data_IF_666065226855
#
_entry.id   IF_666065226855
#
_cell.length_a   1.000
_cell.length_b   1.000
_cell.length_c   1.000
_cell.angle_alpha   90.00
_cell.angle_beta   90.00
_cell.angle_gamma   90.00
#
_symmetry.space_group_name_H-M   'P 1'
#
loop_
_entity.id
_entity.type
_entity.pdbx_description
1 polymer ?
#
# COMPACT_ATOMS: atom_id res chain seq x y z
N UNK A 1 18.84 17.62 5.54
CA UNK A 1 17.70 17.40 6.61
C UNK A 1 18.62 16.38 7.32
N UNK A 2 18.74 16.86 8.18
CA UNK A 2 19.60 16.09 9.67
C UNK A 2 17.83 15.32 10.30
N UNK A 3 18.49 14.01 10.17
CA UNK A 3 17.40 13.34 11.29
C UNK A 3 18.07 12.86 12.41
N UNK A 4 17.30 11.92 12.87
CA UNK A 4 17.74 12.21 15.06
C UNK A 4 18.98 11.48 15.34
N UNK A 5 19.59 10.91 14.41
CA UNK A 5 20.88 10.19 14.32
C UNK A 5 21.95 11.54 13.52
N UNK A 6 21.93 12.32 12.36
CA UNK A 6 22.97 13.19 11.98
C UNK A 6 23.04 12.44 10.64
N UNK A 7 22.38 11.35 10.19
CA UNK A 7 22.65 10.22 9.12
C UNK A 7 22.37 11.37 7.46
N UNK A 8 22.86 11.53 6.56
CA UNK A 8 21.99 12.03 5.66
C UNK A 8 21.31 10.91 4.98
N UNK A 9 19.85 11.13 4.66
CA UNK A 9 19.20 9.65 4.15
C UNK A 9 19.79 9.46 2.49
N UNK A 10 20.18 8.11 2.26
CA UNK A 10 20.35 7.61 1.35
C UNK A 10 19.17 7.50 0.24
N UNK A 11 19.25 8.04 -1.45
CA UNK A 11 17.66 7.58 -2.05
C UNK A 11 18.02 6.08 -2.12
N UNK A 12 17.08 5.34 -2.50
CA UNK A 12 16.80 3.95 -2.93
C UNK A 12 17.16 4.07 -4.47
N UNK A 13 18.28 3.04 -4.47
CA UNK A 13 18.53 2.29 -5.74
C UNK A 13 17.62 1.11 -6.24
N UNK A 14 16.84 1.01 -7.17
CA UNK A 14 15.83 0.40 -8.07
C UNK A 14 16.42 -0.85 -8.50
N UNK A 15 17.98 -0.51 -9.14
CA UNK A 15 18.68 -1.14 -9.79
C UNK A 15 19.35 -2.26 -8.57
N UNK A 16 19.38 -2.35 -7.20
CA UNK A 16 19.84 -2.90 -6.48
C UNK A 16 19.16 -2.80 -4.66
N UNK A 17 17.82 -3.03 -4.56
CA UNK A 17 16.67 -3.41 -3.59
C UNK A 17 17.59 -4.53 -2.81
N UNK A 18 17.64 -3.87 -1.22
CA UNK A 18 17.76 -4.89 -0.13
C UNK A 18 17.09 -6.23 0.17
N UNK A 19 17.38 -7.43 -0.60
CA UNK A 19 16.50 -8.74 -0.07
C UNK A 19 17.65 -9.55 0.39
N UNK A 20 16.80 -10.28 1.36
CA UNK A 20 17.37 -11.66 1.55
C UNK A 20 16.37 -12.82 1.48
N UNK A 21 16.77 -13.74 0.87
CA UNK A 21 16.12 -15.04 0.33
C UNK A 21 16.69 -16.42 0.94
N UNK A 22 16.46 -17.34 1.45
CA UNK A 22 16.35 -19.03 1.58
C UNK A 22 15.24 -19.57 1.14
N UNK A 23 16.13 -20.98 1.17
CA UNK A 23 14.88 -22.05 1.18
C UNK A 23 14.42 -22.96 2.19
N UNK A 24 15.66 -22.15 3.59
CA UNK A 24 15.18 -22.40 4.82
C UNK A 24 14.19 -21.21 5.47
N UNK A 25 13.46 -21.97 6.58
CA UNK A 25 12.70 -20.62 7.73
C UNK A 25 13.60 -19.76 8.28
N UNK A 26 14.72 -20.19 8.64
CA UNK A 26 15.61 -18.96 9.22
C UNK A 26 16.98 -18.92 9.16
N UNK A 27 17.28 -20.04 8.44
CA UNK A 27 18.46 -19.90 7.82
C UNK A 27 19.08 -19.84 6.93
N UNK A 28 20.27 -19.72 6.67
CA UNK A 28 21.16 -19.43 5.47
C UNK A 28 20.64 -18.53 4.01
N UNK A 29 20.30 -17.53 4.69
CA UNK A 29 19.56 -16.06 3.96
C UNK A 29 20.64 -15.69 3.58
N UNK A 30 20.86 -15.90 1.86
CA UNK A 30 21.97 -14.88 0.84
C UNK A 30 21.30 -13.71 1.06
N UNK A 31 21.74 -12.62 0.98
CA UNK A 31 22.15 -11.02 0.60
C UNK A 31 21.60 -10.87 -0.96
N UNK A 32 20.92 -10.98 -1.49
CA UNK A 32 21.01 -10.93 -3.01
C UNK A 32 20.24 -9.99 -3.49
N UNK A 33 20.88 -8.27 -3.99
CA UNK A 33 20.12 -7.69 -4.12
C UNK A 33 19.59 -7.71 -5.61
N UNK A 34 18.23 -7.00 -5.62
CA UNK A 34 17.48 -7.30 -6.55
C UNK A 34 16.70 -6.38 -7.39
N UNK A 35 17.10 -6.15 -8.68
CA UNK A 35 16.16 -4.91 -9.39
C UNK A 35 14.57 -5.11 -9.04
N UNK A 36 14.05 -3.81 -9.10
CA UNK A 36 12.93 -4.12 -9.34
C UNK A 36 11.86 -4.57 -10.22
N UNK A 37 12.42 -4.48 -11.68
CA UNK A 37 11.79 -5.15 -12.65
C UNK A 37 12.00 -6.89 -12.58
N UNK A 38 12.82 -7.57 -11.68
CA UNK A 38 12.96 -8.66 -11.49
C UNK A 38 12.49 -9.24 -10.18
N UNK A 39 11.74 -8.39 -9.37
CA UNK A 39 10.95 -9.06 -8.25
C UNK A 39 10.09 -9.70 -8.54
N UNK A 40 9.23 -10.60 -9.65
CA UNK A 40 8.72 -11.47 -10.13
C UNK A 40 9.42 -12.80 -10.20
N UNK A 41 10.71 -12.61 -10.46
CA UNK A 41 11.65 -13.93 -10.71
C UNK A 41 11.43 -14.74 -8.78
N UNK A 42 12.14 -13.68 -8.11
CA UNK A 42 12.35 -13.65 -6.69
C UNK A 42 11.19 -14.26 -6.03
N UNK A 43 9.52 -13.71 -6.11
CA UNK A 43 8.77 -14.05 -5.74
C UNK A 43 8.27 -15.44 -6.12
N UNK A 44 8.59 -15.91 -7.29
CA UNK A 44 8.26 -17.05 -7.57
C UNK A 44 9.39 -17.89 -7.46
N UNK A 45 10.52 -17.91 -7.01
CA UNK A 45 11.85 -19.03 -6.83
C UNK A 45 11.11 -20.41 -5.88
N UNK A 46 11.02 -21.39 -6.10
CA UNK A 46 10.79 -22.60 -5.83
C UNK A 46 10.98 -23.23 -4.47
N UNK A 47 10.35 -23.22 -3.49
CA UNK A 47 10.13 -23.45 -2.08
C UNK A 47 11.20 -22.20 -0.89
N UNK A 48 11.29 -21.46 -1.56
CA UNK A 48 12.02 -20.02 -1.31
C UNK A 48 10.83 -19.49 -0.04
N UNK A 49 11.80 -18.70 0.73
CA UNK A 49 11.52 -17.09 1.69
C UNK A 49 12.03 -16.24 0.83
N UNK A 50 11.48 -15.05 1.58
CA UNK A 50 12.06 -13.83 1.34
C UNK A 50 11.98 -12.68 2.30
N UNK A 51 13.17 -11.72 2.61
CA UNK A 51 12.57 -10.62 3.52
C UNK A 51 13.18 -9.35 2.82
N UNK A 52 12.62 -8.10 3.17
CA UNK A 52 13.04 -7.00 2.85
C UNK A 52 14.11 -6.39 3.80
N UNK A 53 14.69 -7.30 4.27
CA UNK A 53 15.77 -7.10 4.71
C UNK A 53 17.47 -7.45 4.38
N UNK A 54 19.01 -7.16 4.46
CA UNK A 54 20.19 -8.47 4.50
C UNK A 54 20.15 -8.75 6.47
N UNK A 55 20.85 -9.59 5.94
CA UNK A 55 21.20 -10.84 7.24
C UNK A 55 22.55 -10.56 7.36
N UNK A 56 23.33 -10.27 8.94
CA UNK A 56 24.63 -10.55 9.29
C UNK A 56 25.37 -11.75 8.88
N UNK A 57 24.84 -12.90 9.22
CA UNK A 57 25.22 -14.10 9.38
C UNK A 57 24.32 -15.13 8.38
N UNK A 58 23.54 -14.88 7.62
CA UNK A 58 22.43 -15.73 7.14
C UNK A 58 21.12 -16.33 8.11
N UNK A 59 21.53 -15.84 9.11
CA UNK A 59 20.05 -16.10 10.55
C UNK A 59 19.09 -15.03 10.22
N UNK A 60 17.98 -15.25 10.15
CA UNK A 60 16.65 -14.78 10.10
C UNK A 60 16.19 -14.38 11.57
N UNK A 61 16.77 -13.07 12.20
CA UNK A 61 15.99 -12.62 13.61
C UNK A 61 16.33 -10.98 13.95
N UNK A 62 15.45 -10.70 14.44
CA UNK A 62 15.87 -9.16 14.31
C UNK A 62 17.08 -8.55 15.02
N UNK A 63 17.69 -9.28 15.94
CA UNK A 63 19.19 -9.04 16.31
C UNK A 63 19.92 -8.95 14.91
N UNK A 64 19.84 -9.77 14.17
CA UNK A 64 20.80 -10.37 13.17
C UNK A 64 20.28 -9.81 11.59
N UNK A 65 19.26 -8.85 11.65
CA UNK A 65 19.28 -8.00 10.46
C UNK A 65 19.87 -6.80 10.00
N UNK A 66 20.38 -6.61 9.11
CA UNK A 66 21.11 -5.54 8.70
C UNK A 66 20.50 -4.06 9.03
N UNK A 67 21.17 -3.32 9.50
CA UNK A 67 20.66 -1.58 9.30
C UNK A 67 20.39 -1.52 7.74
N UNK A 68 18.78 -1.18 7.29
CA UNK A 68 18.52 -0.45 6.06
C UNK A 68 17.25 -1.11 5.53
N UNK A 69 16.88 -0.45 5.08
CA UNK A 69 15.62 -1.29 3.86
C UNK A 69 15.02 -0.31 3.13
N UNK A 70 14.47 -0.88 1.93
CA UNK A 70 13.87 -0.38 0.62
C UNK A 70 12.47 -0.31 0.37
N UNK A 71 12.35 -0.72 1.24
CA UNK A 71 10.45 -1.77 0.61
C UNK A 71 9.91 -1.65 1.63
N UNK A 72 8.48 -1.73 1.58
CA UNK A 72 7.08 -1.57 2.77
C UNK A 72 6.80 -2.70 1.66
N UNK A 73 6.19 -3.69 2.84
CA UNK A 73 5.33 -5.17 2.04
C UNK A 73 4.39 -5.18 2.89
N UNK A 74 3.65 -5.01 2.07
CA UNK A 74 1.82 -5.00 2.76
C UNK A 74 1.49 -6.45 2.60
N UNK A 75 0.80 -7.27 3.33
CA UNK A 75 -0.14 -8.52 3.17
C UNK A 75 -1.71 -8.39 3.63
N UNK A 76 -1.95 -8.50 2.37
CA UNK A 76 -3.59 -8.51 2.29
C UNK A 76 -4.27 -10.13 2.60
N UNK A 77 -4.96 -10.38 3.37
CA UNK A 77 -5.89 -11.68 3.59
C UNK A 77 -7.05 -11.18 3.97
N UNK A 78 -8.07 -10.87 3.19
CA UNK A 78 -9.36 -11.26 2.52
C UNK A 78 -9.61 -10.34 3.43
N UNK A 79 -9.18 -8.93 3.57
CA UNK A 79 -9.54 -7.55 4.14
C UNK A 79 -10.67 -6.60 3.50
N UNK A 80 -11.54 -6.88 2.60
CA UNK A 80 -12.91 -6.29 2.10
C UNK A 80 -12.01 -5.47 0.90
N UNK A 81 -10.99 -5.66 0.45
CA UNK A 81 -10.41 -4.82 -0.67
C UNK A 81 -10.12 -5.89 -1.59
N UNK A 82 -10.36 -5.90 -2.95
CA UNK A 82 -10.09 -6.57 -3.79
C UNK A 82 -8.94 -6.07 -5.04
N UNK A 83 -8.07 -7.14 -5.63
CA UNK A 83 -7.49 -6.58 -6.56
C UNK A 83 -7.44 -5.46 -6.82
N UNK A 84 -8.19 -5.15 -8.08
CA UNK A 84 -8.77 -4.31 -8.73
C UNK A 84 -9.13 -2.85 -8.06
N UNK A 85 -9.58 -3.28 -6.66
CA UNK A 85 -10.10 -1.61 -6.01
C UNK A 85 -8.37 -1.46 -5.24
N UNK A 86 -7.37 -2.07 -5.35
CA UNK A 86 -6.26 -2.14 -4.15
C UNK A 86 -5.26 -0.96 -5.33
N UNK A 87 -5.51 -1.70 -6.54
CA UNK A 87 -4.05 -1.37 -7.65
C UNK A 87 -5.10 0.17 -8.00
N UNK A 88 -6.32 0.59 -8.10
CA UNK A 88 -6.94 1.71 -8.86
C UNK A 88 -6.70 2.99 -7.37
N UNK A 89 -6.48 2.33 -6.25
CA UNK A 89 -6.30 3.18 -5.20
C UNK A 89 -4.75 3.57 -5.04
N UNK A 90 -4.23 2.80 -5.56
CA UNK A 90 -2.52 3.37 -5.15
C UNK A 90 -2.35 3.20 -7.16
N UNK A 91 -3.23 3.61 -7.85
CA UNK A 91 -2.44 3.85 -9.08
C UNK A 91 -1.74 5.17 -9.39
N UNK A 92 -1.16 6.09 -8.68
CA UNK A 92 -0.25 6.82 -8.52
C UNK A 92 1.03 6.07 -8.07
N UNK A 93 0.97 5.60 -7.45
CA UNK A 93 2.66 4.98 -6.49
C UNK A 93 3.22 3.92 -7.78
N UNK A 94 4.40 3.64 -7.71
CA UNK A 94 5.15 2.57 -8.05
C UNK A 94 4.91 1.22 -7.22
N UNK A 95 4.09 0.48 -7.70
CA UNK A 95 3.97 -0.81 -6.87
C UNK A 95 4.26 -2.47 -7.68
N UNK A 96 4.68 -3.12 -7.15
CA UNK A 96 4.47 -4.71 -7.11
C UNK A 96 3.62 -5.44 -6.88
N UNK A 97 2.57 -6.11 -7.18
CA UNK A 97 1.34 -6.74 -6.74
C UNK A 97 1.82 -8.35 -6.92
N UNK A 98 0.80 -9.45 -6.09
CA UNK A 98 1.22 -10.18 -6.56
C UNK A 98 0.37 -11.54 -5.14
N UNK A 99 -0.66 -12.40 -6.17
CA UNK A 99 -1.31 -13.43 -5.21
C UNK A 99 -0.63 -14.33 -4.24
N UNK A 100 -0.66 -14.83 -3.38
CA UNK A 100 -0.52 -15.53 -2.30
C UNK A 100 -1.14 -17.08 -2.43
N UNK A 101 -0.49 -17.84 -2.21
CA UNK A 101 -0.95 -19.27 -1.99
C UNK A 101 -2.55 -19.74 -1.86
N UNK A 102 -2.88 -18.89 -1.05
CA UNK A 102 -4.43 -19.46 -0.64
C UNK A 102 -5.30 -18.48 -1.50
N UNK A 103 -4.96 -17.42 -2.03
CA UNK A 103 -6.05 -16.72 -2.91
C UNK A 103 -6.40 -17.74 -4.07
N UNK A 104 -7.88 -16.93 -4.07
CA UNK A 104 -9.12 -17.19 -5.01
C UNK A 104 -10.05 -16.30 -5.31
N UNK A 105 -10.85 -16.27 -6.85
CA UNK A 105 -11.26 -14.90 -7.13
C UNK A 105 -12.60 -14.41 -5.96
N UNK A 106 -13.17 -15.44 -5.26
CA UNK A 106 -13.83 -14.99 -3.95
C UNK A 106 -12.93 -14.41 -2.88
N UNK A 107 -11.88 -15.23 -2.15
CA UNK A 107 -10.83 -14.32 -1.00
C UNK A 107 -9.89 -13.85 -2.05
N UNK A 108 -9.75 -12.49 -2.11
CA UNK A 108 -8.20 -12.06 -2.37
C UNK A 108 -7.41 -11.98 -1.41
N UNK A 109 -6.30 -12.54 -1.65
CA UNK A 109 -5.03 -12.64 -0.82
C UNK A 109 -4.47 -12.47 -1.60
N UNK A 110 -3.50 -11.05 -1.17
CA UNK A 110 -2.25 -10.78 -2.10
C UNK A 110 -1.49 -9.73 -1.29
N UNK A 111 -0.08 -9.56 -1.90
CA UNK A 111 1.12 -8.94 -1.05
C UNK A 111 1.29 -7.90 -2.01
N UNK A 112 1.18 -6.85 -1.96
CA UNK A 112 1.65 -4.99 -2.24
C UNK A 112 3.10 -4.85 -1.67
N UNK A 113 4.21 -4.50 -2.87
CA UNK A 113 5.36 -4.14 -2.60
C UNK A 113 5.53 -2.82 -3.30
N UNK A 114 5.76 -2.02 -1.99
CA UNK A 114 6.10 -0.74 -2.46
C UNK A 114 7.20 -0.14 -2.32
N UNK A 115 7.91 0.08 -3.30
CA UNK A 115 9.63 1.03 -2.85
C UNK A 115 9.51 2.61 -2.88
N UNK A 116 10.07 2.61 -1.28
CA UNK A 116 10.41 4.24 -0.27
C UNK A 116 11.61 4.62 -1.39
N UNK A 117 11.44 6.48 -1.70
CA UNK A 117 12.24 7.25 -1.97
C UNK A 117 13.66 7.58 -1.16
N UNK A 118 13.59 6.60 0.31
CA UNK A 118 14.97 6.42 0.93
C UNK A 118 14.76 5.56 1.33
N UNK A 119 16.02 4.96 1.46
CA UNK A 119 16.63 3.90 2.51
C UNK A 119 16.37 4.27 3.82
N UNK A 120 15.77 3.29 4.83
CA UNK A 120 15.77 3.89 6.48
C UNK A 120 16.31 2.83 7.17
N UNK A 121 16.84 3.35 8.16
CA UNK A 121 17.49 2.43 9.28
C UNK A 121 16.43 2.72 10.65
N UNK A 122 16.08 2.11 11.00
CA UNK A 122 14.87 2.05 12.22
C UNK A 122 15.40 0.44 12.76
N UNK A 123 15.41 0.61 14.67
CA UNK A 123 15.06 -0.21 14.98
C UNK A 123 14.24 -1.19 15.08
N UNK A 124 14.06 -2.35 15.86
CA UNK A 124 12.52 -3.04 15.70
C UNK A 124 11.13 -2.42 16.05
N UNK A 125 11.65 -1.42 16.93
CA UNK A 125 10.32 -0.64 17.88
C UNK A 125 9.70 0.56 16.94
N UNK A 126 11.15 0.77 16.31
CA UNK A 126 10.38 2.40 15.26
C UNK A 126 9.79 1.80 13.75
N UNK A 127 10.48 0.24 13.53
CA UNK A 127 10.00 -0.44 12.04
C UNK A 127 8.66 -0.46 12.39
N UNK A 128 8.48 -0.87 13.88
CA UNK A 128 6.77 -1.37 14.05
C UNK A 128 5.96 -0.10 13.82
N UNK A 129 6.65 1.19 14.34
CA UNK A 129 5.60 2.38 14.51
C UNK A 129 5.73 2.85 13.22
N UNK A 130 6.50 2.86 12.28
CA UNK A 130 6.61 3.42 10.74
C UNK A 130 5.09 2.61 10.05
N UNK A 131 5.61 1.06 10.12
CA UNK A 131 4.68 0.10 9.46
C UNK A 131 3.71 0.42 10.23
N UNK A 132 2.83 0.94 11.00
CA UNK A 132 1.58 1.27 11.63
C UNK A 132 1.44 2.31 10.97
N UNK A 133 2.11 3.64 11.04
CA UNK A 133 2.01 4.87 10.37
C UNK A 133 1.56 4.18 8.89
N UNK A 134 2.05 3.85 8.34
CA UNK A 134 1.79 3.40 6.93
C UNK A 134 0.62 2.55 6.72
N UNK A 135 0.21 1.78 7.68
CA UNK A 135 -1.44 0.99 7.44
C UNK A 135 -2.35 2.01 8.12
N UNK A 136 -1.99 3.06 8.94
CA UNK A 136 -3.28 4.47 9.52
C UNK A 136 -3.45 5.22 7.83
N UNK A 137 -2.07 5.29 6.80
CA UNK A 137 -2.44 6.02 6.13
C UNK A 137 -3.16 5.20 5.05
N UNK A 138 -2.81 3.81 4.72
CA UNK A 138 -3.60 3.15 3.47
C UNK A 138 -5.22 3.72 3.80
N UNK A 139 -5.76 3.33 2.15
CA UNK A 139 -7.26 3.18 2.03
C UNK A 139 -7.99 2.05 2.41
N UNK A 140 -7.05 1.28 3.00
CA UNK A 140 -7.56 -0.56 3.10
C UNK A 140 -6.82 -1.08 4.46
N UNK A 141 -7.42 -1.91 5.27
CA UNK A 141 -6.71 -2.79 6.13
C UNK A 141 -5.75 -4.00 5.46
N UNK A 142 -5.08 -3.89 6.07
CA UNK A 142 -3.43 -4.89 5.98
C UNK A 142 -3.47 -6.05 7.36
N UNK A 143 -2.73 -7.09 7.30
CA UNK A 143 -2.21 -7.95 8.34
C UNK A 143 -1.57 -7.21 8.75
N UNK A 144 -1.72 -6.54 10.37
CA UNK A 144 -1.03 -6.42 11.19
C UNK A 144 0.48 -6.87 11.77
N UNK A 145 0.26 -8.25 11.50
CA UNK A 145 1.79 -8.81 11.50
C UNK A 145 2.77 -8.40 10.25
N UNK A 146 2.25 -7.73 8.73
CA UNK A 146 3.69 -7.55 8.24
C UNK A 146 4.04 -6.04 8.89
N UNK A 147 3.93 -6.13 10.44
CA UNK A 147 5.07 -5.01 10.94
C UNK A 147 6.29 -5.52 11.63
N UNK A 148 6.10 -6.63 11.90
CA UNK A 148 7.09 -7.41 12.39
C UNK A 148 8.51 -7.25 10.82
N UNK A 149 9.77 -6.16 11.67
CA UNK A 149 10.72 -6.73 10.97
C UNK A 149 11.29 -7.79 10.36
N UNK A 150 11.12 -9.10 10.46
CA UNK A 150 11.72 -10.15 10.51
C UNK A 150 10.88 -11.43 9.67
N UNK A 151 9.26 -10.14 9.46
CA UNK A 151 8.83 -11.24 8.72
C UNK A 151 8.96 -11.73 7.57
N UNK A 152 9.01 -12.68 6.90
CA UNK A 152 9.23 -13.72 6.15
C UNK A 152 8.35 -14.08 5.13
N UNK A 153 8.45 -13.76 3.43
CA UNK A 153 7.49 -13.93 2.63
C UNK A 153 7.58 -15.55 2.15
N UNK A 154 6.73 -16.33 1.77
CA UNK A 154 6.42 -17.22 1.26
C UNK A 154 6.70 -16.91 -0.50
N UNK A 155 7.59 -17.43 -1.17
CA UNK A 155 7.30 -17.66 -2.72
C UNK A 155 6.90 -19.05 -3.28
N UNK A 156 6.08 -18.66 -4.35
CA UNK A 156 5.43 -19.71 -5.06
C UNK A 156 5.24 -19.12 -6.44
N UNK A 157 4.79 -19.94 -7.56
CA UNK A 157 4.16 -19.85 -8.64
C UNK A 157 2.98 -19.09 -8.29
N UNK A 158 2.55 -17.71 -8.80
CA UNK A 158 1.42 -17.01 -8.41
C UNK A 158 1.01 -15.41 -9.88
N UNK A 159 -0.06 -15.14 -9.88
CA UNK A 159 -0.61 -14.11 -10.84
C UNK A 159 0.35 -12.69 -10.14
N UNK A 160 0.75 -11.70 -11.11
CA UNK A 160 1.36 -10.84 -10.67
C UNK A 160 1.10 -9.59 -11.76
N UNK A 161 1.26 -8.15 -11.06
CA UNK A 161 1.03 -7.04 -12.33
C UNK A 161 2.41 -6.06 -11.28
N UNK A 162 3.12 -5.07 -12.20
CA UNK A 162 3.65 -3.84 -11.93
C UNK A 162 2.88 -3.01 -12.39
N UNK A 163 2.53 -1.83 -11.51
CA UNK A 163 2.19 -0.46 -11.83
C UNK A 163 2.74 0.29 -12.30
N UNK A 164 2.52 1.15 -13.32
CA UNK A 164 3.38 2.24 -13.86
C UNK A 164 3.17 3.34 -13.26
N UNK A 165 2.82 3.32 -12.08
CA UNK A 165 2.41 4.49 -11.25
C UNK A 165 4.30 5.17 -11.12
N UNK A 166 4.27 6.72 -10.54
CA UNK A 166 5.89 6.80 -10.90
C UNK A 166 6.20 7.57 -9.10
N UNK A 167 4.81 7.62 -8.82
CA UNK A 167 5.34 8.07 -7.28
C UNK A 167 5.84 6.95 -6.32
N UNK A 168 7.27 7.13 -5.36
CA UNK A 168 7.80 6.70 -4.55
C UNK A 168 7.13 6.86 -3.39
N UNK A 169 6.84 5.85 -2.40
CA UNK A 169 6.51 6.21 -1.09
C UNK A 169 7.55 7.17 -0.35
N UNK A 170 6.98 8.39 0.17
CA UNK A 170 8.29 9.30 0.80
C UNK A 170 8.17 8.77 2.37
N UNK A 171 9.03 8.19 2.75
CA UNK A 171 9.08 7.35 3.48
C UNK A 171 8.93 8.45 4.82
N UNK A 172 9.85 9.85 4.34
CA UNK A 172 9.94 10.93 5.71
C UNK A 172 8.96 11.08 6.78
N UNK A 173 7.30 11.02 6.17
CA UNK A 173 6.20 11.09 6.04
C UNK A 173 6.03 10.13 7.46
N UNK A 174 6.23 9.25 7.74
CA UNK A 174 6.04 7.90 8.61
C UNK A 174 7.03 7.49 9.65
N UNK A 175 8.50 8.10 9.43
CA UNK A 175 8.98 8.03 10.31
C UNK A 175 8.76 8.58 11.50
N UNK A 176 9.17 7.96 12.66
CA UNK A 176 8.17 7.89 14.12
C UNK A 176 9.21 8.59 14.63
N UNK A 177 8.73 9.90 15.35
CA UNK A 177 8.88 11.41 16.06
C UNK A 177 9.73 12.15 15.76
N UNK A 178 9.27 12.07 14.35
CA UNK A 178 9.34 13.48 13.11
C UNK A 178 8.41 14.40 12.92
N UNK A 179 8.56 15.78 12.73
CA UNK A 179 7.49 16.76 12.72
C UNK A 179 6.91 16.57 11.46
N UNK A 180 7.15 15.98 10.65
CA UNK A 180 6.41 15.63 8.99
C UNK A 180 5.30 14.41 9.86
N UNK A 181 5.60 13.17 10.41
CA UNK A 181 4.70 12.19 10.57
C UNK A 181 3.75 13.28 11.76
N UNK A 182 4.20 13.82 12.87
CA UNK A 182 3.28 14.50 13.90
C UNK A 182 2.21 15.18 12.82
N UNK A 183 2.92 16.26 11.95
CA UNK A 183 1.76 17.20 11.18
C UNK A 183 0.74 16.33 10.16
N UNK A 184 1.40 15.05 9.58
CA UNK A 184 0.62 13.89 8.74
C UNK A 184 -0.99 13.40 10.03
N UNK A 185 -0.01 13.18 11.22
CA UNK A 185 -1.05 12.59 12.03
C UNK A 185 -2.46 13.18 12.73
N UNK A 186 -1.91 14.72 12.83
CA UNK A 186 -3.05 16.18 12.89
C UNK A 186 -3.61 15.93 11.76
N UNK A 187 -3.22 16.05 10.80
CA UNK A 187 -4.15 15.69 9.41
C UNK A 187 -4.82 14.80 9.56
N UNK A 188 -4.94 13.31 9.88
CA UNK A 188 -5.65 12.58 10.27
C UNK A 188 -6.69 12.70 10.90
N UNK A 189 -6.16 13.54 12.25
CA UNK A 189 -7.14 13.59 13.58
C UNK A 189 -8.19 14.67 12.38
N UNK A 190 -8.06 15.62 11.91
CA UNK A 190 -9.24 16.38 11.67
C UNK A 190 -10.33 15.42 10.55
N UNK A 191 -9.94 14.11 10.23
CA UNK A 191 -10.96 13.70 9.32
C UNK A 191 -11.25 11.86 10.26
N UNK A 192 -11.39 11.94 12.01
CA UNK A 192 -11.51 11.12 12.11
C UNK A 192 -12.81 10.15 12.15
N UNK A 193 -14.11 11.24 11.74
CA UNK A 193 -15.23 10.53 11.76
C UNK A 193 -15.29 9.78 10.13
N UNK A 194 -14.10 9.95 9.35
CA UNK A 194 -14.01 9.56 8.17
C UNK A 194 -13.60 8.25 7.51
N UNK A 195 -13.74 7.37 7.08
CA UNK A 195 -13.70 6.13 6.85
C UNK A 195 -11.88 6.36 6.11
N UNK A 196 -11.15 5.35 6.25
CA UNK A 196 -10.04 4.86 5.73
C UNK A 196 -9.91 5.59 4.43
N UNK A 197 -10.85 5.27 3.55
CA UNK A 197 -10.63 5.14 2.24
C UNK A 197 -11.10 6.59 1.77
N UNK A 198 -12.13 6.91 2.66
CA UNK A 198 -12.81 8.00 2.72
C UNK A 198 -11.79 9.41 3.10
N UNK A 199 -10.73 8.95 4.05
CA UNK A 199 -9.72 10.07 4.25
C UNK A 199 -8.78 9.98 2.96
N UNK A 200 -8.56 8.67 2.27
CA UNK A 200 -7.77 8.59 1.60
C UNK A 200 -8.15 9.96 0.35
N UNK A 201 -9.35 9.70 -0.24
CA UNK A 201 -9.92 10.73 -1.14
C UNK A 201 -10.05 12.34 -1.12
N UNK A 202 -10.08 12.37 0.38
CA UNK A 202 -10.24 13.74 0.99
C UNK A 202 -8.71 14.67 0.45
N UNK A 203 -7.70 13.70 1.13
CA UNK A 203 -6.34 13.82 0.73
C UNK A 203 -5.78 13.75 -0.09
N UNK A 204 -5.97 13.21 -1.20
CA UNK A 204 -5.28 13.42 -2.52
C UNK A 204 -6.74 14.28 -3.67
N UNK A 205 -7.62 14.72 -2.87
CA UNK A 205 -8.46 15.72 -3.49
C UNK A 205 -7.86 17.02 -4.14
N UNK A 206 -7.40 17.39 -5.33
CA UNK A 206 -6.79 18.55 -5.48
C UNK A 206 -7.67 19.94 -5.84
N UNK A 207 -7.68 20.79 -5.74
CA UNK A 207 -8.87 21.49 -6.32
C UNK A 207 -8.94 21.57 -7.75
N UNK A 208 -10.33 21.77 -7.97
CA UNK A 208 -10.61 21.38 -9.76
C UNK A 208 -10.86 19.49 -10.26
N UNK A 209 -10.72 18.92 -9.10
CA UNK A 209 -10.00 17.66 -9.54
C UNK A 209 -11.39 16.83 -8.91
N UNK A 210 -12.77 17.51 -7.77
CA UNK A 210 -13.49 16.76 -7.60
C UNK A 210 -14.32 15.70 -7.81
N UNK A 211 -14.86 16.49 -9.45
CA UNK A 211 -15.97 15.28 -10.05
C UNK A 211 -14.68 13.65 -9.89
N UNK A 212 -13.88 13.96 -10.72
CA UNK A 212 -12.86 12.73 -10.76
C UNK A 212 -13.13 12.15 -9.41
N UNK A 213 -12.30 12.60 -8.95
CA UNK A 213 -12.45 12.21 -7.16
C UNK A 213 -13.80 11.23 -6.92
N UNK A 214 -14.74 11.53 -7.29
CA UNK A 214 -15.99 11.43 -6.37
C UNK A 214 -16.21 9.86 -7.50
N UNK A 215 -16.16 10.18 -8.88
CA UNK A 215 -16.04 9.29 -9.89
C UNK A 215 -15.51 8.03 -9.55
N UNK A 216 -14.06 8.41 -8.94
CA UNK A 216 -12.58 7.40 -8.92
C UNK A 216 -13.45 6.98 -7.46
N UNK A 217 -14.15 7.77 -6.54
CA UNK A 217 -13.86 6.81 -5.18
C UNK A 217 -15.49 6.12 -4.94
N UNK A 218 -16.36 6.31 -5.96
CA UNK A 218 -17.45 5.45 -6.44
C UNK A 218 -17.06 4.29 -7.03
N UNK A 219 -16.30 4.00 -8.49
CA UNK A 219 -15.94 2.72 -8.97
C UNK A 219 -15.04 2.10 -8.46
N UNK A 220 -14.39 2.20 -7.15
CA UNK A 220 -13.61 1.61 -6.39
C UNK A 220 -14.80 1.54 -5.41
N UNK A 221 -15.75 1.75 -4.77
CA UNK A 221 -16.54 1.16 -4.05
C UNK A 221 -17.79 -0.43 -5.04
N UNK A 222 -17.76 0.14 -6.17
CA UNK A 222 -18.37 -0.57 -6.96
C UNK A 222 -17.07 -1.86 -7.16
N UNK A 223 -15.66 -1.51 -7.45
CA UNK A 223 -14.65 -2.77 -7.59
C UNK A 223 -15.09 -3.81 -5.92
N UNK A 224 -15.00 -3.23 -5.10
CA UNK A 224 -14.93 -3.89 -4.06
C UNK A 224 -16.89 -4.56 -3.23
N UNK A 225 -17.42 -4.48 -4.30
CA UNK A 225 -18.60 -5.17 -4.54
C UNK A 225 -19.92 -4.66 -3.98
N UNK A 226 -19.67 -3.09 -3.49
CA UNK A 226 -20.82 -2.37 -3.02
C UNK A 226 -21.84 -1.86 -3.98
N UNK A 227 -23.63 -2.52 -3.68
CA UNK A 227 -24.37 -2.30 -4.41
C UNK A 227 -24.89 -0.57 -5.33
N UNK A 228 -25.41 -0.55 -5.51
CA UNK A 228 -25.30 1.32 -6.35
C UNK A 228 -25.88 2.38 -5.13
N UNK A 229 -27.15 1.85 -4.63
CA UNK A 229 -27.29 2.63 -3.52
C UNK A 229 -26.72 3.03 -2.28
N UNK A 230 -25.76 1.73 -2.16
CA UNK A 230 -24.55 2.45 -0.79
C UNK A 230 -23.86 3.18 -1.41
N UNK A 231 -23.44 2.53 -2.92
CA UNK A 231 -22.37 3.49 -3.66
C UNK A 231 -22.75 5.57 -3.68
N UNK A 232 -24.06 5.40 -3.51
CA UNK A 232 -24.67 6.49 -3.95
C UNK A 232 -24.69 7.01 -2.60
N UNK A 233 -25.34 6.53 -1.61
CA UNK A 233 -25.69 7.15 -0.10
C UNK A 233 -23.84 7.68 0.47
N UNK A 234 -22.39 6.31 -0.02
CA UNK A 234 -21.08 7.13 0.39
C UNK A 234 -20.54 8.14 -0.26
N UNK A 235 -21.43 8.28 -1.54
CA UNK A 235 -20.50 9.19 -2.63
C UNK A 235 -21.18 10.70 -1.83
N UNK A 236 -22.37 10.63 -1.68
CA UNK A 236 -23.49 11.89 -1.36
C UNK A 236 -22.53 12.30 0.27
N UNK A 237 -22.41 11.52 1.21
CA UNK A 237 -21.48 11.45 2.56
C UNK A 237 -20.34 11.92 2.48
N UNK A 238 -19.54 11.63 1.81
CA UNK A 238 -18.49 12.35 1.24
C UNK A 238 -18.23 13.49 0.40
N UNK A 239 -18.82 13.60 0.06
CA UNK A 239 -19.03 14.98 -1.09
C UNK A 239 -19.94 15.90 0.09
N UNK A 240 -20.49 15.20 1.20
CA UNK A 240 -20.86 16.71 2.18
C UNK A 240 -19.67 17.31 3.24
N UNK A 241 -18.58 16.37 3.46
CA UNK A 241 -17.29 16.69 4.32
C UNK A 241 -16.46 16.96 3.36
N UNK A 242 -16.70 17.66 1.97
CA UNK A 242 -15.62 18.87 1.60
C UNK A 242 -16.52 20.01 1.73
N UNK A 243 -14.93 20.94 1.67
CA UNK A 243 -15.17 22.44 1.56
C UNK A 243 -15.94 23.28 0.75
N UNK A 244 -15.93 22.26 -0.59
CA UNK A 244 -16.97 22.72 -1.55
C UNK A 244 -17.67 21.57 -2.24
N UNK A 245 -18.81 21.63 -1.47
CA UNK A 245 -19.65 20.50 -1.85
C UNK A 245 -20.41 20.47 -3.62
N UNK A 246 -20.40 19.52 -3.93
CA UNK A 246 -21.00 19.49 -5.15
C UNK A 246 -22.90 19.34 -4.85
N UNK A 247 -23.75 19.87 -5.67
CA UNK A 247 -25.16 19.55 -5.46
C UNK A 247 -25.78 17.95 -5.39
N UNK A 248 -26.66 17.92 -4.66
CA UNK A 248 -27.18 16.51 -5.29
C UNK A 248 -27.31 15.95 -6.73
N UNK A 249 -28.03 16.89 -7.16
CA UNK A 249 -28.31 16.89 -8.84
C UNK A 249 -26.96 16.97 -9.41
N UNK A 250 -26.28 17.37 -9.42
CA UNK A 250 -24.90 17.07 -10.08
C UNK A 250 -24.37 15.79 -9.67
N UNK A 251 -23.97 15.17 -8.43
CA UNK A 251 -23.52 13.67 -8.52
C UNK A 251 -24.81 12.77 -9.45
N UNK A 252 -25.64 13.19 -8.73
CA UNK A 252 -26.91 11.96 -9.86
C UNK A 252 -26.37 12.01 -11.01
N UNK A 253 -26.68 13.40 -11.44
CA UNK A 253 -26.69 13.26 -13.00
C UNK A 253 -25.11 13.12 -13.44
N UNK A 254 -23.87 13.06 -12.97
CA UNK A 254 -22.67 13.37 -13.88
C UNK A 254 -22.03 12.17 -13.01
N UNK A 255 -22.11 11.60 -11.72
CA UNK A 255 -21.40 10.62 -11.41
C UNK A 255 -22.20 9.48 -10.95
N UNK A 256 -22.89 9.07 -10.64
CA UNK A 256 -23.55 7.95 -10.82
C UNK A 256 -24.36 7.62 -11.84
N UNK A 257 -24.72 8.33 -12.74
CA UNK A 257 -24.48 7.79 -13.94
C UNK A 257 -23.32 7.39 -14.77
N UNK A 258 -22.14 8.19 -14.41
CA UNK A 258 -20.77 7.33 -14.90
C UNK A 258 -20.63 5.65 -14.43
N UNK A 259 -20.91 5.79 -12.85
CA UNK A 259 -21.10 4.82 -12.47
C UNK A 259 -21.81 3.45 -12.77
N UNK A 260 -23.19 4.34 -13.27
CA UNK A 260 -24.16 3.15 -13.85
C UNK A 260 -23.77 2.76 -15.10
N UNK A 261 -22.97 3.31 -16.10
CA UNK A 261 -22.40 2.73 -17.21
C UNK A 261 -20.95 1.89 -17.05
N UNK A 262 -20.56 2.05 -15.89
CA UNK A 262 -19.68 1.30 -15.81
C UNK A 262 -19.49 -0.22 -15.13
N UNK A 263 -20.95 0.11 -14.54
CA UNK A 263 -21.36 -1.76 -13.93
C UNK A 263 -22.25 -2.21 -14.91
N UNK A 264 -22.72 -2.07 -15.93
CA UNK A 264 -23.59 -2.25 -17.11
C UNK A 264 -22.26 -2.84 -18.46
N UNK A 265 -21.47 -2.30 -18.31
CA UNK A 265 -19.67 -2.42 -19.09
C UNK A 265 -19.28 -3.77 -18.13
N UNK A 266 -19.40 -4.19 -17.53
CA UNK A 266 -19.24 -5.24 -16.67
C UNK A 266 -20.30 -6.57 -16.36
N UNK A 267 -21.04 -6.04 -16.68
CA UNK A 267 -22.01 -7.33 -16.93
C UNK A 267 -21.80 -7.91 -18.20
N UNK A 268 -21.98 -7.33 -19.26
CA UNK A 268 -21.73 -7.63 -20.62
C UNK A 268 -20.34 -8.89 -20.64
N UNK A 269 -21.17 -9.99 -21.12
CA UNK A 269 -19.89 -10.67 -20.96
C UNK A 269 -18.89 -10.51 -22.42
#
# INVERSE_FOLDING_TARGET
IEFITGETLKRVDLGALRIAHSADISDNYANDPAPWDKMHILTQLPHHNWINHFTMNGHRSNDTLKPGFDLIVLDIDDKGVTIEAASKLLEDYKFFLYTTKRHTPVHHRFRIILPMNYRLTLDTDDYSEFMCNIFEWLPFDVDIQAKDRCRKWLTHKHFFTYNTGIKLIDARLFIPRTSKNDERKKTIQTYQSLSNIQRWFVQNSTMGGRNNQLVRYALVLVDMGYPVDIVETQVKKLNAGLPDSLPDKEIDDTIMRTVSKAIIKREKP
#
